data_IF_542363309954
#
_entry.id   IF_542363309954
#
_cell.length_a   1.000
_cell.length_b   1.000
_cell.length_c   1.000
_cell.angle_alpha   90.00
_cell.angle_beta   90.00
_cell.angle_gamma   90.00
#
_symmetry.space_group_name_H-M   'P 1'
#
loop_
_entity.id
_entity.type
_entity.pdbx_description
1 polymer ?
#
# COMPACT_ATOMS: atom_id res chain seq x y z
N UNK A 1 -19.53 -20.52 19.45
CA UNK A 1 -19.81 -19.00 19.18
C UNK A 1 -18.55 -18.20 19.29
N UNK A 2 -18.56 -17.42 18.41
CA UNK A 2 -17.86 -15.88 18.41
C UNK A 2 -17.24 -15.75 19.47
N UNK A 3 -15.99 -15.61 19.77
CA UNK A 3 -15.52 -14.53 20.92
C UNK A 3 -15.71 -13.15 20.89
N UNK A 4 -15.72 -12.47 21.67
CA UNK A 4 -15.96 -11.21 21.36
C UNK A 4 -14.73 -9.94 20.96
N UNK A 5 -13.72 -10.90 20.66
CA UNK A 5 -12.78 -10.04 19.80
C UNK A 5 -12.94 -10.43 18.73
N UNK A 6 -13.41 -11.38 18.04
CA UNK A 6 -14.14 -11.43 16.63
C UNK A 6 -15.23 -11.23 16.18
N UNK A 7 -15.74 -10.84 17.01
CA UNK A 7 -16.82 -9.93 16.77
C UNK A 7 -16.75 -8.15 16.68
N UNK A 8 -15.74 -7.88 17.45
CA UNK A 8 -14.91 -6.51 17.02
C UNK A 8 -14.23 -5.90 15.98
N UNK A 9 -13.40 -7.29 15.87
CA UNK A 9 -12.46 -7.43 14.64
C UNK A 9 -13.95 -7.18 13.35
N UNK A 10 -14.79 -8.65 12.98
CA UNK A 10 -15.56 -8.48 12.49
C UNK A 10 -16.11 -6.84 12.11
N UNK A 11 -17.07 -6.46 13.25
CA UNK A 11 -17.65 -5.23 13.05
C UNK A 11 -16.80 -4.13 12.59
N UNK A 12 -15.14 -3.98 12.93
CA UNK A 12 -14.48 -3.23 12.47
C UNK A 12 -14.17 -2.95 11.26
N UNK A 13 -14.16 -4.12 10.53
CA UNK A 13 -13.85 -4.31 9.04
C UNK A 13 -15.03 -4.26 8.19
N UNK A 14 -16.57 -4.57 9.31
CA UNK A 14 -17.32 -4.39 8.01
C UNK A 14 -17.79 -2.25 8.18
N UNK A 15 -17.49 -2.01 9.46
CA UNK A 15 -17.59 -0.63 9.44
C UNK A 15 -16.61 0.45 8.72
N UNK A 16 -15.27 0.28 8.42
CA UNK A 16 -14.19 0.45 7.62
C UNK A 16 -14.86 0.60 6.39
N UNK A 17 -15.23 -0.40 5.99
CA UNK A 17 -16.11 -0.51 4.25
C UNK A 17 -17.24 0.39 4.38
N UNK A 18 -18.03 1.05 5.27
CA UNK A 18 -19.08 2.22 4.77
C UNK A 18 -18.64 3.15 4.77
N UNK A 19 -17.29 3.36 5.29
CA UNK A 19 -16.50 4.71 5.51
C UNK A 19 -15.76 4.89 4.07
N UNK A 20 -16.37 6.28 3.63
CA UNK A 20 -15.12 6.68 2.02
C UNK A 20 -13.69 6.94 1.82
N UNK A 21 -13.17 6.74 1.25
CA UNK A 21 -11.67 6.99 1.05
C UNK A 21 -11.64 8.32 0.40
N UNK A 22 -10.04 9.14 0.92
CA UNK A 22 -9.60 10.28 0.75
C UNK A 22 -9.43 10.30 -0.54
N UNK A 23 -10.24 11.01 -1.53
CA UNK A 23 -9.72 11.15 -3.07
C UNK A 23 -9.40 12.18 -3.39
N UNK A 24 -9.00 13.73 -2.01
CA UNK A 24 -8.60 15.13 -2.80
C UNK A 24 -6.94 14.65 -2.90
N UNK A 25 -6.42 15.03 -4.03
CA UNK A 25 -4.98 14.61 -4.47
C UNK A 25 -4.23 16.31 -3.61
N UNK A 26 -4.48 17.39 -3.52
CA UNK A 26 -3.72 17.90 -2.63
C UNK A 26 -4.43 18.10 -1.24
N UNK A 27 -3.82 16.89 -0.39
CA UNK A 27 -4.25 16.33 0.89
C UNK A 27 -3.50 15.59 1.52
N UNK A 28 -3.48 14.97 2.77
CA UNK A 28 -2.56 14.62 3.70
C UNK A 28 -3.02 13.16 3.34
N UNK A 29 -1.92 12.30 3.19
CA UNK A 29 -2.60 10.79 3.15
C UNK A 29 -2.17 9.90 4.24
N UNK A 30 -2.67 8.94 4.75
CA UNK A 30 -3.29 8.16 5.85
C UNK A 30 -2.31 6.92 6.13
N UNK A 31 -2.01 5.67 4.85
CA UNK A 31 -1.49 4.89 5.22
C UNK A 31 -0.02 4.47 5.77
N UNK A 32 0.31 3.99 6.45
CA UNK A 32 1.48 3.53 6.69
C UNK A 32 2.46 2.96 5.82
N UNK A 33 3.76 3.52 5.95
CA UNK A 33 4.58 2.65 4.87
C UNK A 33 4.52 1.55 4.38
N UNK A 34 4.14 0.32 5.98
CA UNK A 34 4.34 -0.52 5.77
C UNK A 34 3.19 -1.33 5.11
N UNK A 35 1.97 -0.40 5.18
CA UNK A 35 0.87 -1.02 4.29
C UNK A 35 1.04 -0.75 2.54
N UNK A 36 1.13 0.28 2.36
CA UNK A 36 1.87 0.38 0.64
C UNK A 36 2.97 -0.38 0.47
N UNK A 37 3.79 -0.86 1.00
CA UNK A 37 5.01 -2.25 1.04
C UNK A 37 4.54 -3.06 0.82
N UNK A 38 3.41 -3.90 1.77
CA UNK A 38 2.27 -4.51 1.44
C UNK A 38 1.76 -4.85 0.23
N UNK A 39 0.96 -4.14 0.10
CA UNK A 39 0.34 -4.09 -0.75
C UNK A 39 0.84 -3.66 -2.40
N UNK A 40 1.87 -3.32 -2.80
CA UNK A 40 2.63 -3.14 -3.77
C UNK A 40 3.48 -4.74 -4.23
N UNK A 41 3.85 -5.34 -2.80
CA UNK A 41 4.50 -6.47 -2.77
C UNK A 41 3.06 -7.67 -3.26
N UNK A 42 1.80 -7.65 -2.49
CA UNK A 42 1.18 -7.84 -2.97
C UNK A 42 0.51 -8.13 -4.59
N UNK A 43 1.02 -7.07 -5.12
CA UNK A 43 0.59 -6.89 -6.72
C UNK A 43 1.63 -7.15 -7.27
N UNK A 44 3.03 -7.47 -6.97
CA UNK A 44 4.03 -7.77 -7.37
C UNK A 44 5.34 -8.31 -6.53
N UNK A 45 5.07 -9.76 -6.54
CA UNK A 45 5.79 -10.49 -5.33
C UNK A 45 7.63 -10.63 -5.72
N UNK A 46 7.02 -10.80 -7.37
CA UNK A 46 9.02 -10.84 -8.03
C UNK A 46 9.48 -9.84 -7.40
N UNK A 47 9.43 -8.60 -7.20
CA UNK A 47 9.83 -6.98 -6.55
C UNK A 47 10.96 -7.10 -5.32
N UNK A 48 10.04 -8.54 -4.65
CA UNK A 48 10.96 -8.11 -3.55
C UNK A 48 10.51 -7.30 -2.24
N UNK A 49 10.52 -7.77 -0.84
CA UNK A 49 9.95 -6.73 0.34
C UNK A 49 11.00 -5.55 0.28
N UNK A 50 12.02 -5.55 -0.03
CA UNK A 50 13.08 -4.38 0.75
C UNK A 50 12.97 -3.73 -0.02
N UNK A 51 12.81 -3.53 -1.76
CA UNK A 51 12.28 -2.80 -2.55
C UNK A 51 10.93 -1.94 -2.82
N UNK A 52 10.03 -2.98 -2.11
CA UNK A 52 8.69 -2.50 -1.99
C UNK A 52 8.73 -1.29 -0.68
N UNK A 53 9.81 -1.67 0.43
CA UNK A 53 9.71 -0.53 0.85
C UNK A 53 10.17 0.58 1.06
N UNK A 54 11.18 0.53 0.06
CA UNK A 54 11.85 1.50 -0.28
C UNK A 54 10.70 2.45 -1.38
N UNK A 55 9.77 2.32 -2.31
CA UNK A 55 9.13 2.89 -2.61
C UNK A 55 8.10 3.42 -1.89
N UNK A 56 7.44 2.75 -0.84
CA UNK A 56 6.53 3.10 -0.22
C UNK A 56 6.96 4.35 1.09
N UNK A 57 8.38 4.54 1.25
CA UNK A 57 8.81 5.26 1.68
C UNK A 57 9.17 6.32 1.31
N UNK A 58 9.63 6.49 0.13
CA UNK A 58 10.10 7.31 -1.19
C UNK A 58 8.68 8.41 -1.73
N UNK A 59 7.23 7.59 -1.43
CA UNK A 59 6.53 7.77 -2.13
C UNK A 59 5.55 8.78 -0.57
N UNK A 60 6.04 8.20 0.30
CA UNK A 60 5.50 9.15 1.66
C UNK A 60 6.11 10.12 1.36
N UNK A 61 7.13 10.20 1.66
CA UNK A 61 8.61 11.64 1.74
C UNK A 61 8.20 12.81 0.61
N UNK A 62 8.34 12.47 -0.31
CA UNK A 62 7.90 13.24 -1.72
C UNK A 62 6.92 14.20 -1.76
N UNK A 63 5.72 13.30 -1.68
CA UNK A 63 4.31 13.43 -1.55
C UNK A 63 4.38 14.48 -0.32
N UNK A 64 4.10 14.46 0.80
CA UNK A 64 4.52 14.87 2.54
C UNK A 64 4.69 16.07 2.18
N UNK A 65 6.02 15.97 1.64
CA UNK A 65 7.10 17.05 0.86
C UNK A 65 6.02 18.36 0.58
N UNK A 66 5.22 18.02 -0.72
CA UNK A 66 4.32 19.07 -1.50
C UNK A 66 3.31 19.09 -1.02
N UNK A 67 2.55 18.43 -0.09
CA UNK A 67 1.37 18.59 0.21
C UNK A 67 0.96 17.38 -0.27
N UNK A 68 0.73 16.40 -0.97
CA UNK A 68 0.60 15.19 -2.04
C UNK A 68 -0.39 14.56 -0.83
N UNK A 69 -1.21 13.77 -1.52
CA UNK A 69 -2.12 12.37 -1.10
C UNK A 69 -0.79 11.19 -1.47
N UNK A 70 0.04 11.01 -0.38
CA UNK A 70 0.73 9.73 -0.72
C UNK A 70 0.10 8.37 -0.80
N UNK A 71 -1.33 8.60 -0.38
CA UNK A 71 -2.03 7.17 -1.13
C UNK A 71 -2.65 7.09 -2.59
N UNK A 72 -2.73 8.50 -2.80
CA UNK A 72 -3.42 8.42 -4.54
C UNK A 72 -1.96 8.68 -5.49
N UNK A 73 -0.91 9.18 -5.31
CA UNK A 73 0.45 9.11 -5.65
C UNK A 73 0.65 7.41 -5.74
N UNK A 74 0.74 7.29 -4.81
CA UNK A 74 1.04 5.61 -4.92
C UNK A 74 0.07 4.76 -5.93
N UNK A 75 -0.83 4.89 -5.53
CA UNK A 75 -1.80 3.68 -5.91
C UNK A 75 -1.92 3.74 -7.65
N UNK A 76 -1.79 5.58 -7.83
CA UNK A 76 -1.52 6.07 -9.03
C UNK A 76 -0.62 5.42 -9.70
N UNK A 77 1.14 5.04 -9.31
CA UNK A 77 1.93 4.33 -9.85
C UNK A 77 1.85 2.81 -9.68
N UNK A 78 0.63 2.33 -8.90
CA UNK A 78 0.29 0.88 -9.28
C UNK A 78 -0.41 0.78 -10.21
N UNK A 79 -1.30 1.64 -10.68
CA UNK A 79 -2.00 1.59 -11.70
C UNK A 79 -1.52 1.66 -13.15
N UNK A 80 -0.74 2.69 -12.90
CA UNK A 80 -0.29 3.30 -14.43
C UNK A 80 0.91 2.16 -14.58
N UNK A 81 2.51 1.49 -13.87
CA UNK A 81 2.87 0.58 -14.21
C UNK A 81 2.68 -0.66 -14.04
N UNK A 82 1.58 -1.17 -13.58
CA UNK A 82 1.00 -2.38 -13.46
C UNK A 82 1.74 -2.94 -11.78
N UNK A 83 2.04 -2.10 -10.70
CA UNK A 83 2.59 -2.36 -9.51
C UNK A 83 3.95 -2.59 -10.13
N UNK A 84 4.52 -2.04 -10.73
CA UNK A 84 6.10 -2.28 -11.20
C UNK A 84 6.73 -3.52 -11.95
N UNK A 85 5.47 -3.76 -12.54
CA UNK A 85 5.58 -5.35 -13.31
C UNK A 85 6.33 -4.74 -14.38
N UNK A 86 5.41 -3.38 -14.98
CA UNK A 86 5.52 -2.70 -16.53
C UNK A 86 4.95 -3.89 -17.22
N UNK A 87 4.79 -3.29 -19.03
CA UNK A 87 3.78 -4.22 -19.87
C UNK A 87 2.74 -3.25 -20.68
N UNK A 88 2.84 -2.06 -20.32
CA UNK A 88 2.10 -0.76 -20.63
C UNK A 88 3.70 -0.24 -22.10
N UNK A 89 3.30 1.26 -22.37
CA UNK A 89 4.64 1.94 -22.76
C UNK A 89 5.80 2.40 -21.86
N UNK A 90 5.43 2.24 -20.62
CA UNK A 90 6.45 3.11 -19.44
C UNK A 90 7.35 1.23 -19.88
N UNK A 91 8.78 1.97 -19.46
CA UNK A 91 10.11 0.46 -19.58
C UNK A 91 10.38 0.81 -18.59
N UNK A 92 10.92 -0.13 -17.32
CA UNK A 92 11.33 -0.36 -16.01
C UNK A 92 12.79 0.32 -16.10
N UNK A 93 13.37 0.69 -17.21
CA UNK A 93 14.56 1.80 -17.42
C UNK A 93 14.39 3.34 -16.93
N UNK A 94 13.15 3.28 -17.09
CA UNK A 94 13.13 4.96 -17.04
C UNK A 94 12.66 5.53 -15.96
N UNK A 95 12.43 5.07 -14.27
CA UNK A 95 12.21 5.68 -13.75
C UNK A 95 10.94 6.45 -13.91
N UNK A 96 9.64 6.38 -14.79
CA UNK A 96 8.83 7.33 -15.01
C UNK A 96 7.43 6.13 -14.65
N UNK A 97 6.88 6.88 -13.45
CA UNK A 97 6.30 5.88 -12.66
C UNK A 97 4.42 5.94 -12.83
N UNK A 98 4.45 7.14 -13.44
CA UNK A 98 3.05 7.43 -13.62
C UNK A 98 3.14 8.31 -15.40
N UNK A 99 3.71 7.80 -16.26
CA UNK A 99 3.65 7.47 -17.59
C UNK A 99 3.81 8.94 -18.42
N UNK A 100 4.71 9.96 -17.62
CA UNK A 100 4.75 11.20 -18.08
C UNK A 100 5.15 11.72 -19.31
N UNK A 101 4.58 12.28 -20.21
CA UNK A 101 4.64 12.44 -21.82
C UNK A 101 5.02 11.15 -22.70
N UNK A 102 4.57 9.67 -22.50
CA UNK A 102 4.39 8.56 -22.76
C UNK A 102 2.92 8.51 -23.70
N UNK A 103 3.13 8.39 -25.40
CA UNK A 103 2.01 8.21 -25.86
C UNK A 103 2.86 7.57 -26.96
N UNK A 104 1.34 7.08 -28.37
CA UNK A 104 1.79 6.39 -29.29
C UNK A 104 3.04 6.75 -30.34
N UNK A 105 3.95 5.86 -29.41
CA UNK A 105 5.36 6.43 -30.73
C UNK A 105 6.50 7.95 -29.88
N UNK A 106 6.03 7.89 -29.07
CA UNK A 106 7.32 9.18 -28.19
C UNK A 106 7.78 8.01 -26.96
N UNK A 107 8.69 8.07 -26.50
CA UNK A 107 9.21 7.75 -25.61
C UNK A 107 9.15 8.84 -24.58
N UNK A 108 8.32 8.54 -23.64
CA UNK A 108 8.25 9.17 -22.19
C UNK A 108 9.03 10.12 -21.69
N UNK A 109 8.99 10.66 -20.69
CA UNK A 109 10.43 11.47 -19.73
C UNK A 109 10.39 9.74 -18.73
N UNK A 110 12.36 10.11 -18.60
CA UNK A 110 13.02 9.68 -17.99
C UNK A 110 14.18 9.79 -17.09
N UNK A 111 14.27 9.39 -15.54
CA UNK A 111 14.76 10.06 -14.28
C UNK A 111 16.30 9.09 -14.31
N UNK A 112 16.71 9.93 -13.52
CA UNK A 112 18.07 9.03 -12.95
C UNK A 112 17.87 8.24 -12.18
N UNK A 113 17.31 8.72 -11.26
CA UNK A 113 16.64 7.57 -10.08
C UNK A 113 15.43 7.57 -9.70
N UNK A 114 15.14 6.29 -8.69
CA UNK A 114 13.69 5.87 -8.33
C UNK A 114 12.87 7.22 -7.31
N UNK A 115 13.81 8.19 -6.71
CA UNK A 115 13.21 9.56 -5.96
C UNK A 115 13.05 10.39 -6.82
N UNK A 116 13.77 10.64 -7.80
CA UNK A 116 13.30 11.94 -8.96
C UNK A 116 12.20 11.18 -9.46
N UNK A 117 12.26 10.00 -10.38
CA UNK A 117 10.79 9.84 -10.62
C UNK A 117 9.75 9.85 -10.27
N UNK A 118 9.49 9.35 -9.09
CA UNK A 118 8.95 9.51 -7.40
C UNK A 118 8.74 11.37 -7.33
N UNK A 119 9.51 12.01 -7.07
CA UNK A 119 9.55 13.77 -7.15
C UNK A 119 8.73 14.51 -8.52
N UNK A 120 8.65 14.09 -9.42
CA UNK A 120 8.37 14.32 -10.96
C UNK A 120 7.22 13.67 -10.77
N UNK A 121 6.55 12.68 -10.72
CA UNK A 121 5.05 12.18 -10.42
C UNK A 121 4.14 12.63 -9.58
N UNK A 122 4.98 13.02 -8.37
CA UNK A 122 4.14 13.87 -7.16
C UNK A 122 3.88 15.52 -7.51
N UNK A 123 5.11 16.44 -8.44
CA UNK A 123 5.13 17.50 -9.22
C UNK A 123 4.09 17.51 -9.89
N UNK A 124 3.74 16.42 -10.83
CA UNK A 124 2.61 16.44 -11.87
C UNK A 124 1.35 16.32 -10.85
N UNK A 125 1.34 15.73 -9.97
CA UNK A 125 -0.26 15.35 -8.93
C UNK A 125 -0.51 16.94 -8.55
N UNK A 126 0.57 17.34 -8.13
CA UNK A 126 1.13 19.36 -7.64
C UNK A 126 0.07 20.38 -8.68
N UNK A 127 0.81 20.02 -9.73
CA UNK A 127 -0.09 20.69 -11.15
C UNK A 127 -1.04 20.36 -11.42
N UNK A 128 -1.57 19.51 -11.22
CA UNK A 128 -3.03 19.18 -11.51
C UNK A 128 -4.28 19.83 -10.11
N UNK A 129 -3.39 19.55 -9.21
CA UNK A 129 -4.56 20.17 -8.00
C UNK A 129 -4.00 20.84 -7.03
N UNK A 130 -3.06 22.04 -7.25
CA UNK A 130 -2.96 23.39 -6.49
C UNK A 130 -2.63 24.05 -7.11
N UNK A 131 -2.41 25.79 -6.66
CA UNK A 131 -1.58 27.02 -7.25
C UNK A 131 -0.43 26.78 -6.52
N UNK A 132 -0.20 26.45 -5.07
CA UNK A 132 0.93 26.57 -4.59
C UNK A 132 2.26 26.49 -5.25
N UNK A 133 3.05 27.04 -5.27
CA UNK A 133 4.81 27.24 -5.54
C UNK A 133 5.38 25.62 -5.10
N UNK A 134 6.29 24.95 -6.21
CA UNK A 134 6.71 23.75 -5.85
C UNK A 134 7.50 24.11 -4.29
N UNK A 135 7.72 23.13 -3.40
CA UNK A 135 8.33 22.78 -2.19
C UNK A 135 10.22 22.04 -2.43
N UNK A 136 9.79 21.43 -3.50
CA UNK A 136 11.43 20.93 -3.83
C UNK A 136 11.65 21.22 -5.58
N UNK A 137 13.06 20.95 -5.91
CA UNK A 137 13.37 21.40 -7.19
C UNK A 137 12.43 20.70 -7.94
N UNK A 138 12.12 22.00 -9.14
CA UNK A 138 11.38 21.07 -10.59
C UNK A 138 12.37 20.18 -10.92
N UNK A 139 11.76 18.72 -11.36
CA UNK A 139 12.63 17.90 -11.97
C UNK A 139 11.04 17.76 -12.74
N UNK A 140 9.95 17.89 -13.48
CA UNK A 140 8.56 17.28 -13.57
C UNK A 140 9.20 18.08 -15.29
N UNK A 141 9.56 17.61 -16.17
CA UNK A 141 9.52 18.51 -17.47
C UNK A 141 7.95 19.21 -18.07
N UNK A 142 6.98 18.52 -17.40
CA UNK A 142 5.53 19.14 -18.15
C UNK A 142 5.21 19.65 -16.96
N UNK A 143 5.76 19.98 -15.99
CA UNK A 143 5.16 20.70 -14.66
C UNK A 143 4.20 21.93 -15.42
N UNK A 144 4.98 22.87 -16.16
CA UNK A 144 4.34 24.22 -16.43
C UNK A 144 3.54 23.83 -18.21
N UNK A 145 3.10 22.51 -18.48
CA UNK A 145 2.25 22.00 -19.43
C UNK A 145 0.99 22.07 -18.68
N UNK A 146 0.86 22.00 -17.44
CA UNK A 146 -0.56 21.57 -16.67
C UNK A 146 -1.49 22.82 -16.66
N UNK A 147 -2.66 22.88 -16.87
CA UNK A 147 -3.47 23.85 -16.27
C UNK A 147 -3.81 23.54 -15.13
N UNK A 148 -3.10 25.00 -14.14
CA UNK A 148 -2.75 24.56 -12.68
C UNK A 148 -4.40 24.51 -11.84
N UNK A 149 -4.52 23.83 -10.83
CA UNK A 149 -5.27 23.60 -10.14
C UNK A 149 -6.58 23.33 -11.01
N UNK A 150 -6.50 22.36 -12.33
CA UNK A 150 -7.50 21.90 -12.84
C UNK A 150 -7.95 20.43 -12.38
N UNK A 151 -7.63 19.73 -11.53
CA UNK A 151 -8.37 18.26 -10.74
C UNK A 151 -7.65 18.76 -9.61
N UNK A 152 -8.80 18.94 -8.85
CA UNK A 152 -8.15 18.21 -7.07
C UNK A 152 -8.93 17.59 -6.85
N UNK A 153 -9.45 16.42 -7.17
CA UNK A 153 -10.09 15.01 -6.80
C UNK A 153 -10.12 13.95 -7.78
N UNK A 154 -9.42 12.93 -7.52
CA UNK A 154 -8.90 11.48 -8.39
C UNK A 154 -9.96 11.47 -9.62
N UNK A 155 -11.26 11.82 -9.30
CA UNK A 155 -12.46 11.26 -10.38
C UNK A 155 -11.88 12.62 -11.48
N UNK A 156 -11.75 13.57 -11.33
CA UNK A 156 -11.26 14.78 -11.80
C UNK A 156 -10.28 14.24 -13.28
N UNK A 157 -9.38 14.09 -12.76
CA UNK A 157 -8.18 12.95 -13.59
C UNK A 157 -8.75 12.22 -14.88
N UNK A 158 -10.15 11.66 -14.80
CA UNK A 158 -10.46 11.06 -16.14
C UNK A 158 -10.64 12.36 -17.09
N UNK A 159 -10.19 11.93 -18.61
CA UNK A 159 -9.78 13.31 -19.25
C UNK A 159 -9.17 14.15 -19.32
N UNK A 160 -8.41 14.01 -18.42
CA UNK A 160 -7.22 15.01 -18.06
C UNK A 160 -5.76 14.82 -17.75
N UNK A 161 -5.95 13.98 -17.46
CA UNK A 161 -4.60 12.65 -16.71
C UNK A 161 -4.26 11.90 -18.20
N UNK A 162 -6.04 10.62 -17.84
CA UNK A 162 -6.04 9.60 -19.13
C UNK A 162 -7.34 9.74 -19.72
N UNK A 163 -7.12 9.38 -20.77
CA UNK A 163 -8.26 9.71 -21.41
C UNK A 163 -9.43 8.49 -21.15
N UNK A 164 -9.08 7.59 -20.41
CA UNK A 164 -10.02 6.88 -19.86
C UNK A 164 -11.02 7.38 -18.87
N UNK A 165 -12.23 7.27 -18.90
CA UNK A 165 -13.42 7.79 -18.53
C UNK A 165 -13.90 7.09 -17.00
N UNK A 166 -12.76 5.73 -17.13
CA UNK A 166 -13.18 5.06 -15.57
C UNK A 166 -12.04 4.86 -14.67
N UNK A 167 -11.15 6.11 -14.93
CA UNK A 167 -10.02 6.21 -14.67
C UNK A 167 -9.85 6.65 -13.22
N UNK A 168 -10.30 8.02 -12.56
CA UNK A 168 -10.63 8.07 -11.20
C UNK A 168 -11.32 6.84 -10.68
N UNK A 169 -12.35 6.17 -11.29
CA UNK A 169 -12.72 5.14 -10.50
C UNK A 169 -11.97 3.90 -10.23
N UNK A 170 -10.93 4.10 -11.01
CA UNK A 170 -10.06 2.64 -10.65
C UNK A 170 -8.99 3.17 -9.66
N UNK A 171 -8.85 4.30 -9.16
CA UNK A 171 -7.96 5.04 -8.37
C UNK A 171 -8.56 4.44 -6.98
N UNK A 172 -10.16 5.25 -6.84
CA UNK A 172 -10.92 4.98 -5.73
C UNK A 172 -10.66 3.07 -5.06
N UNK A 173 -11.17 2.06 -6.10
CA UNK A 173 -10.94 1.23 -6.08
C UNK A 173 -9.67 0.40 -5.22
N UNK A 174 -8.50 1.19 -5.74
CA UNK A 174 -7.01 0.65 -5.23
C UNK A 174 -6.97 1.76 -3.50
N UNK A 175 -7.67 2.71 -3.74
CA UNK A 175 -7.45 3.43 -2.14
C UNK A 175 -8.42 2.62 -1.69
N UNK A 176 -9.66 2.10 -1.68
CA UNK A 176 -10.27 1.30 -0.83
C UNK A 176 -9.68 0.11 -0.01
N UNK A 177 -8.73 -0.84 -1.26
CA UNK A 177 -8.15 -2.20 -1.02
C UNK A 177 -7.44 -1.82 0.40
N UNK A 178 -6.41 -0.48 -0.12
CA UNK A 178 -4.90 -0.11 0.99
C UNK A 178 -5.92 0.80 2.16
N UNK A 179 -6.88 1.28 2.13
CA UNK A 179 -7.38 1.69 3.33
C UNK A 179 -8.02 0.51 3.73
N UNK A 180 -8.22 -0.83 3.50
CA UNK A 180 -8.74 -1.97 4.05
C UNK A 180 -7.84 -2.59 4.55
N UNK A 181 -6.74 -2.48 3.70
CA UNK A 181 -5.25 -3.62 4.08
C UNK A 181 -4.58 -2.58 5.79
N UNK A 182 -4.55 -1.09 5.88
CA UNK A 182 -4.34 -0.51 6.47
C UNK A 182 -5.41 -0.77 7.78
N UNK A 183 -6.78 -0.88 8.28
CA UNK A 183 -7.51 -1.30 9.21
C UNK A 183 -7.01 -2.68 9.45
N UNK A 184 -6.92 -3.42 8.62
CA UNK A 184 -6.74 -5.05 9.38
C UNK A 184 -4.93 -5.19 9.79
N UNK A 185 -4.01 -4.35 9.26
CA UNK A 185 -2.98 -3.99 9.65
C UNK A 185 -3.29 -3.11 11.62
N UNK A 186 -3.81 -2.73 11.45
CA UNK A 186 -4.20 -1.93 12.78
C UNK A 186 -4.69 -2.87 13.82
N UNK A 187 -5.97 -3.50 13.24
CA UNK A 187 -6.83 -4.17 14.03
C UNK A 187 -5.96 -5.42 14.42
N UNK A 188 -5.06 -6.09 13.50
CA UNK A 188 -3.92 -7.36 14.01
C UNK A 188 -2.57 -6.88 15.47
N UNK A 189 -2.01 -5.65 15.17
CA UNK A 189 -1.32 -5.27 15.41
C UNK A 189 -2.18 -4.61 16.96
N UNK A 190 -3.01 -4.62 17.33
CA UNK A 190 -3.90 -4.15 18.50
C UNK A 190 -4.14 -5.79 18.96
N UNK A 191 -4.37 -6.43 18.38
CA UNK A 191 -4.93 -8.16 18.86
C UNK A 191 -4.11 -8.85 19.45
N UNK A 192 -2.63 -9.07 18.72
CA UNK A 192 -1.80 -9.70 19.07
C UNK A 192 -1.14 -9.51 20.69
N UNK A 193 -0.54 -8.48 21.34
CA UNK A 193 -0.40 -8.53 22.06
C UNK A 193 -1.38 -9.00 23.02
N UNK A 194 -2.80 -8.81 23.03
CA UNK A 194 -3.84 -9.19 23.57
C UNK A 194 -4.27 -11.21 23.51
N UNK A 195 -3.77 -11.37 22.31
CA UNK A 195 -3.49 -13.05 22.05
C UNK A 195 -2.45 -13.66 22.91
N UNK A 196 -1.26 -12.99 22.56
CA UNK A 196 0.14 -13.41 23.82
C UNK A 196 -0.42 -13.27 25.47
N UNK A 197 -1.16 -12.68 26.30
CA UNK A 197 -1.62 -12.20 26.87
C UNK A 197 -2.27 -13.23 27.58
N UNK A 198 -3.66 -13.82 27.00
CA UNK A 198 -4.13 -14.69 26.97
C UNK A 198 -3.46 -16.13 27.07
N UNK A 199 -2.71 -16.38 26.14
CA UNK A 199 -1.92 -17.68 25.94
C UNK A 199 -0.97 -17.74 27.34
N UNK A 200 -0.49 -16.52 27.74
CA UNK A 200 0.33 -16.40 29.35
C UNK A 200 -0.91 -16.89 30.41
N UNK A 201 -2.57 -16.61 30.22
CA UNK A 201 -2.88 -16.28 31.30
C UNK A 201 -3.65 -17.95 31.54
N UNK A 202 -3.78 -18.51 30.06
CA UNK A 202 -3.99 -19.84 29.72
C UNK A 202 -3.29 -20.72 30.59
N UNK A 203 -2.22 -21.02 29.72
CA UNK A 203 -0.76 -21.54 30.42
C UNK A 203 -0.33 -21.19 32.03
N UNK A 204 -0.73 -20.18 32.42
CA UNK A 204 -0.97 -20.16 33.67
C UNK A 204 -1.59 -21.00 34.73
N UNK A 205 -2.95 -20.94 34.17
CA UNK A 205 -4.17 -21.60 34.89
C UNK A 205 -3.86 -23.22 35.04
N UNK A 206 -3.37 -23.53 34.10
CA UNK A 206 -3.05 -25.13 33.25
C UNK A 206 -1.96 -25.50 34.38
N UNK A 207 -1.23 -24.89 34.89
CA UNK A 207 0.10 -24.46 35.66
C UNK A 207 0.20 -24.86 36.86
N UNK A 208 -1.37 -24.27 37.50
CA UNK A 208 -1.75 -24.31 38.94
C UNK A 208 -2.33 -25.58 39.40
N UNK A 209 -2.97 -26.24 38.41
CA UNK A 209 -3.72 -27.65 38.24
C UNK A 209 -2.70 -28.78 38.19
N UNK A 210 -1.45 -28.63 37.89
CA UNK A 210 -0.62 -29.68 37.37
C UNK A 210 0.35 -30.27 38.06
N UNK A 211 0.20 -30.01 39.35
CA UNK A 211 1.50 -30.64 40.86
C UNK A 211 1.80 -32.20 40.08
N UNK A 212 2.89 -31.88 39.62
CA UNK A 212 3.54 -33.22 39.39
C UNK A 212 3.31 -34.21 37.96
N UNK A 213 3.52 -34.67 37.20
CA UNK A 213 4.12 -35.64 36.44
C UNK A 213 3.90 -35.36 35.18
N UNK A 214 4.87 -34.93 34.01
CA UNK A 214 4.66 -35.16 32.17
C UNK A 214 5.61 -34.19 32.29
N UNK A 215 7.09 -33.68 32.10
CA UNK A 215 7.99 -33.14 31.29
C UNK A 215 8.29 -33.76 30.48
N UNK A 216 8.22 -34.91 30.56
CA UNK A 216 8.84 -36.08 29.32
C UNK A 216 8.01 -36.44 27.80
N UNK A 217 6.93 -36.05 28.13
CA UNK A 217 5.61 -37.10 27.12
C UNK A 217 5.57 -36.05 25.90
N UNK A 218 5.54 -34.49 25.96
CA UNK A 218 5.17 -33.83 25.45
C UNK A 218 6.53 -33.21 24.28
N UNK A 219 7.45 -33.35 24.72
CA UNK A 219 8.57 -33.15 23.64
C UNK A 219 8.75 -33.98 22.44
N UNK A 220 8.12 -35.46 22.61
CA UNK A 220 7.95 -36.38 21.58
C UNK A 220 6.81 -36.27 20.85
N UNK A 221 5.88 -35.70 20.96
CA UNK A 221 4.69 -35.31 20.38
C UNK A 221 4.73 -34.44 19.24
N UNK A 222 5.93 -33.23 19.47
CA UNK A 222 6.17 -31.99 18.83
C UNK A 222 6.83 -32.68 18.04
N UNK A 223 7.78 -33.27 17.56
CA UNK A 223 8.97 -33.59 16.71
C UNK A 223 8.10 -34.71 15.57
N UNK A 224 7.23 -35.81 16.19
CA UNK A 224 6.58 -36.42 15.35
C UNK A 224 5.25 -35.53 14.23
N UNK A 225 5.07 -34.46 14.99
CA UNK A 225 3.86 -33.61 14.19
C UNK A 225 4.57 -32.90 13.17
N UNK A 226 6.19 -32.25 13.05
CA UNK A 226 6.93 -31.86 12.06
C UNK A 226 6.82 -32.51 11.00
N UNK A 227 6.85 -33.74 11.05
CA UNK A 227 7.40 -34.93 10.13
C UNK A 227 6.28 -34.90 9.25
N UNK A 228 5.06 -35.33 10.21
CA UNK A 228 4.11 -35.82 9.23
C UNK A 228 3.16 -34.27 7.90
N UNK A 229 3.52 -33.22 8.65
CA UNK A 229 3.33 -31.74 7.59
C UNK A 229 4.66 -31.65 6.19
N UNK A 230 5.63 -32.32 6.40
CA UNK A 230 6.50 -32.09 4.86
C UNK A 230 5.71 -32.89 4.34
N UNK A 231 4.78 -34.00 3.83
CA UNK A 231 4.72 -34.98 3.08
C UNK A 231 3.40 -34.33 2.20
N UNK A 232 2.73 -33.35 2.55
CA UNK A 232 1.27 -33.20 2.34
C UNK A 232 1.13 -32.12 1.45
N UNK A 233 2.26 -31.80 0.23
CA UNK A 233 2.12 -30.21 -0.30
C UNK A 233 3.05 -30.64 -1.62
N UNK A 234 2.32 -31.54 -2.67
CA UNK A 234 3.14 -32.22 -3.41
C UNK A 234 1.79 -32.46 -4.44
N UNK A 235 0.70 -32.89 -4.05
CA UNK A 235 -0.92 -33.17 -4.94
C UNK A 235 -1.51 -31.70 -5.86
#
# INVERSE_FOLDING_TARGET
>A
MLNKVNIILIFSVLVTNIYGVNTEIYSKGSSSAKTLALFLYMGNESLGAEQANEFANIYREEAKAEGINWDVAFVQMCLETGFLKYGGLIHNTQNNYCGLGSFDGKQGASFSTIREGVRAHVQHLKAYSSFDSLNKQLVDPRFGLVRRGSATNVIELAGLWAEDTKYGHKLISLLKRVKSLESRNEVFLATVPLLKVKEIEFNSIDNENTGAKNSKNINNNIEKNIEKKKIGWLG
#
